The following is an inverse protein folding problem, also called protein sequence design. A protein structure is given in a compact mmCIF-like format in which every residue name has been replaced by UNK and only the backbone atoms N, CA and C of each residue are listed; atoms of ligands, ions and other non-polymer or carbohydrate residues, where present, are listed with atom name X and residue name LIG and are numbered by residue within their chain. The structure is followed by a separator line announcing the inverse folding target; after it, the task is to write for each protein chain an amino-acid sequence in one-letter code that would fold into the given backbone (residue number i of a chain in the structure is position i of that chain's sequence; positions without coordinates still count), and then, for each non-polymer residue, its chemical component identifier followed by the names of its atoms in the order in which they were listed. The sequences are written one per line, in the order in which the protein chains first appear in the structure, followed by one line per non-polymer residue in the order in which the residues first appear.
data_IF_283857108020
#
_entry.id   IF_283857108020
#
_cell.length_a   1.000
_cell.length_b   1.000
_cell.length_c   1.000
_cell.angle_alpha   90.00
_cell.angle_beta   90.00
_cell.angle_gamma   90.00
#
_symmetry.space_group_name_H-M   'P 1'
#
loop_
_entity.id
_entity.type
_entity.pdbx_description
1 polymer ?
#
# COMPACT_ATOMS: atom_id res chain seq x y z
N UNK A 1 -6.25 11.75 -14.50
CA UNK A 1 -7.32 10.72 -13.80
C UNK A 1 -8.46 11.30 -13.03
N UNK A 2 -9.21 11.13 -12.65
CA UNK A 2 -10.35 11.73 -12.21
C UNK A 2 -10.81 10.73 -10.98
N UNK A 3 -11.61 11.61 -10.04
CA UNK A 3 -12.04 10.47 -8.96
C UNK A 3 -13.03 9.14 -9.55
N UNK A 4 -13.83 9.42 -10.58
CA UNK A 4 -14.38 8.22 -11.12
C UNK A 4 -13.65 7.11 -11.85
N UNK A 5 -12.57 7.71 -11.85
CA UNK A 5 -10.98 6.49 -12.57
C UNK A 5 -10.41 5.98 -11.55
N UNK A 6 -10.38 6.21 -10.46
CA UNK A 6 -9.59 5.70 -9.22
C UNK A 6 -9.43 4.22 -9.34
N UNK A 7 -8.45 3.47 -8.89
CA UNK A 7 -8.35 2.16 -8.51
C UNK A 7 -9.40 1.84 -7.77
N UNK A 8 -9.74 0.88 -7.31
CA UNK A 8 -10.78 -0.02 -6.66
C UNK A 8 -9.67 0.47 -5.17
N UNK A 9 -8.74 0.15 -4.99
CA UNK A 9 -8.18 0.13 -3.64
C UNK A 9 -7.52 1.49 -3.02
N UNK A 10 -7.54 2.54 -3.86
CA UNK A 10 -7.37 3.62 -3.83
C UNK A 10 -8.41 4.59 -3.70
N UNK A 11 -8.28 5.50 -2.49
CA UNK A 11 -8.96 6.76 -2.11
C UNK A 11 -8.51 8.29 -1.80
N UNK A 12 -9.12 9.02 -1.80
CA UNK A 12 -8.89 10.51 -1.59
C UNK A 12 -8.05 11.20 -3.16
N UNK A 13 -7.34 12.28 -2.34
CA UNK A 13 -6.59 13.26 -3.02
C UNK A 13 -5.22 12.96 -3.36
N UNK A 14 -4.69 13.99 -4.04
CA UNK A 14 -2.95 14.66 -3.81
C UNK A 14 -2.88 15.25 -2.83
N UNK A 15 -2.16 14.68 -2.03
CA UNK A 15 -1.69 15.24 -0.44
C UNK A 15 -2.48 14.57 0.71
N UNK A 16 -3.20 13.68 0.45
CA UNK A 16 -4.21 13.00 1.10
C UNK A 16 -5.12 11.40 0.50
N UNK A 17 -3.76 10.82 0.43
CA UNK A 17 -4.53 9.76 0.03
C UNK A 17 -4.40 8.22 0.55
N UNK A 18 -5.17 7.28 0.49
CA UNK A 18 -5.40 6.36 1.49
C UNK A 18 -6.03 5.06 0.93
N UNK A 19 -4.90 3.94 0.91
CA UNK A 19 -4.67 2.68 0.39
C UNK A 19 -5.64 1.41 1.20
N UNK A 20 -6.18 0.87 0.27
CA UNK A 20 -6.68 -0.53 0.81
C UNK A 20 -5.49 -2.06 0.48
N UNK A 21 -5.07 -2.44 1.35
CA UNK A 21 -4.18 -3.20 1.23
C UNK A 21 -4.66 -5.14 2.11
N UNK A 22 -4.39 -5.73 1.04
CA UNK A 22 -4.83 -6.95 1.52
C UNK A 22 -3.10 -7.82 1.21
N UNK A 23 -2.90 -7.74 2.61
CA UNK A 23 -1.03 -8.57 3.25
C UNK A 23 -1.64 -10.25 3.20
N UNK A 24 -0.45 -10.49 2.57
CA UNK A 24 0.26 -11.74 2.56
C UNK A 24 1.13 -12.16 3.02
N UNK A 25 1.56 -12.32 4.50
CA UNK A 25 2.68 -12.39 5.27
C UNK A 25 3.42 -14.23 4.84
N UNK A 26 4.89 -13.99 5.28
CA UNK A 26 5.86 -15.12 5.16
C UNK A 26 6.29 -15.15 3.64
N UNK A 27 6.51 -13.91 2.62
CA UNK A 27 7.22 -14.04 1.48
C UNK A 27 8.66 -13.51 1.32
N UNK A 28 9.00 -14.71 0.95
CA UNK A 28 10.77 -14.16 0.65
C UNK A 28 11.21 -13.04 0.93
N UNK A 29 10.03 -11.69 0.06
CA UNK A 29 10.20 -10.42 0.11
C UNK A 29 8.68 -9.26 -0.45
N UNK A 30 8.69 -8.61 -0.05
CA UNK A 30 7.92 -7.66 0.10
C UNK A 30 7.69 -7.28 -1.79
N UNK A 31 6.14 -7.67 -2.13
CA UNK A 31 6.15 -7.34 -3.81
C UNK A 31 4.40 -6.97 -3.87
N UNK A 32 4.06 -6.17 -4.64
CA UNK A 32 2.64 -5.89 -5.35
C UNK A 32 2.33 -7.19 -6.26
N UNK A 33 1.18 -7.65 -5.71
CA UNK A 33 0.80 -8.70 -6.42
C UNK A 33 0.10 -8.07 -7.69
N UNK A 34 -1.47 -7.40 -7.19
CA UNK A 34 -2.36 -7.07 -8.22
C UNK A 34 -3.23 -6.17 -7.05
N UNK A 35 -4.85 -6.63 -7.83
CA UNK A 35 -5.40 -6.09 -7.16
C UNK A 35 -6.55 -7.31 -6.57
N UNK A 36 -7.08 -7.47 -5.99
CA UNK A 36 -7.97 -8.00 -5.41
C UNK A 36 -9.53 -7.87 -4.20
N UNK A 37 -10.53 -8.32 -4.49
CA UNK A 37 -11.33 -7.96 -3.97
C UNK A 37 -11.33 -6.29 -3.03
N UNK A 38 -11.07 -5.34 -4.23
CA UNK A 38 -11.08 -4.02 -3.79
C UNK A 38 -9.80 -3.95 -3.15
N UNK A 39 -8.56 -4.38 -2.78
CA UNK A 39 -7.03 -4.55 -1.99
C UNK A 39 -6.41 -4.18 -3.20
N UNK A 40 -5.57 -3.32 -3.21
CA UNK A 40 -3.99 -3.44 -3.45
C UNK A 40 -3.54 -4.84 -2.48
N UNK A 41 -3.27 -6.01 -3.02
CA UNK A 41 -2.86 -7.05 -2.71
C UNK A 41 -1.36 -7.41 -2.70
N UNK A 42 -0.83 -7.53 -1.54
CA UNK A 42 1.51 -7.36 -1.33
C UNK A 42 1.26 -8.37 -0.62
N UNK A 43 2.64 -9.17 -1.14
CA UNK A 43 3.34 -10.29 -0.51
C UNK A 43 4.22 -9.97 0.51
N UNK A 44 4.16 -9.75 1.70
CA UNK A 44 4.85 -9.25 2.69
C UNK A 44 5.87 -9.99 3.48
N UNK A 45 7.16 -9.61 3.58
CA UNK A 45 8.19 -10.59 3.58
C UNK A 45 8.20 -10.04 4.85
N UNK A 46 7.66 -10.53 6.20
CA UNK A 46 7.70 -10.17 7.55
C UNK A 46 6.82 -11.56 8.31
N UNK A 47 7.28 -12.32 9.28
CA UNK A 47 5.87 -13.00 9.91
C UNK A 47 5.25 -12.76 10.19
N UNK A 48 3.84 -13.93 10.27
CA UNK A 48 2.82 -13.52 10.42
C UNK A 48 2.42 -13.75 11.80
N UNK A 49 3.25 -12.57 12.84
CA UNK A 49 3.68 -11.54 14.04
C UNK A 49 2.70 -10.40 14.35
N UNK A 50 2.17 -10.13 14.65
CA UNK A 50 1.19 -8.95 14.57
C UNK A 50 2.58 -8.10 14.92
N UNK A 51 2.04 -6.61 14.15
CA UNK A 51 2.90 -5.66 14.46
C UNK A 51 4.07 -5.52 13.00
N UNK A 52 4.64 -6.83 12.57
CA UNK A 52 5.81 -7.07 11.63
C UNK A 52 5.02 -6.61 10.10
N UNK A 53 4.00 -7.42 9.89
CA UNK A 53 3.43 -6.98 8.28
C UNK A 53 3.51 -5.83 8.47
N UNK A 54 2.61 -5.22 9.17
CA UNK A 54 2.37 -3.63 9.55
C UNK A 54 3.61 -2.52 9.05
N UNK A 55 4.34 -2.76 9.54
CA UNK A 55 5.55 -2.45 9.63
C UNK A 55 6.98 -2.33 8.71
N UNK A 56 6.46 -3.58 7.86
CA UNK A 56 6.87 -3.59 6.04
C UNK A 56 6.28 -3.33 5.58
N UNK A 57 5.26 -2.87 5.46
CA UNK A 57 3.97 -2.80 4.48
C UNK A 57 4.44 -0.96 4.28
N UNK A 58 4.68 -0.42 5.89
CA UNK A 58 4.30 1.38 5.62
C UNK A 58 6.01 1.30 4.69
N UNK A 59 7.05 0.04 5.57
CA UNK A 59 8.45 0.48 4.74
C UNK A 59 8.65 0.39 3.36
N UNK A 60 7.91 -0.83 2.92
CA UNK A 60 7.50 -0.46 1.42
C UNK A 60 6.98 0.75 0.71
N UNK A 61 5.91 1.12 1.60
CA UNK A 61 4.97 1.96 0.68
C UNK A 61 6.06 3.03 0.83
N UNK A 62 6.97 3.28 1.92
CA UNK A 62 7.37 4.98 1.71
C UNK A 62 8.85 4.65 0.82
N UNK A 63 8.92 3.79 1.11
CA UNK A 63 10.24 3.07 -0.26
C UNK A 63 9.86 3.64 -1.44
N UNK A 64 8.68 3.12 -2.03
CA UNK A 64 8.29 3.30 -3.39
C UNK A 64 7.82 4.47 -4.12
N UNK A 65 7.15 4.88 -2.97
CA UNK A 65 6.82 6.52 -2.97
C UNK A 65 7.75 7.65 -2.75
N UNK A 66 9.10 7.10 -2.23
CA UNK A 66 10.46 8.11 -2.15
C UNK A 66 9.62 8.91 -1.12
N UNK A 67 9.00 8.58 0.03
CA UNK A 67 8.46 9.14 1.45
C UNK A 67 9.31 8.76 2.69
N UNK A 68 9.32 9.81 3.67
CA UNK A 68 9.49 9.37 5.22
C UNK A 68 8.77 8.35 5.56
N UNK A 69 9.33 7.61 6.65
CA UNK A 69 8.13 6.53 7.10
C UNK A 69 7.09 7.67 7.72
N UNK A 70 7.20 8.71 8.43
CA UNK A 70 6.25 8.86 8.86
C UNK A 70 5.24 9.50 8.31
N UNK A 71 5.58 9.85 6.53
CA UNK A 71 4.41 10.24 5.78
C UNK A 71 3.10 9.04 5.34
N UNK A 72 3.65 7.58 6.41
CA UNK A 72 2.66 6.89 5.42
C UNK A 72 2.30 5.94 7.44
N UNK A 73 0.78 5.95 7.67
CA UNK A 73 0.45 5.47 8.78
C UNK A 73 -1.08 4.51 8.47
N UNK A 74 -1.01 3.87 9.61
CA UNK A 74 -1.51 2.60 9.47
C UNK A 74 -2.69 3.58 10.00
N UNK A 75 -3.90 3.14 9.25
CA UNK A 75 -5.36 3.88 9.64
C UNK A 75 -5.71 2.54 10.45
N UNK A 76 -6.23 1.65 10.19
CA UNK A 76 -6.94 0.72 10.33
C UNK A 76 -6.95 -0.65 10.11
N UNK A 77 -7.25 -1.85 10.42
CA UNK A 77 -6.44 -3.52 10.20
C UNK A 77 -5.20 -3.61 10.79
N UNK A 78 -5.02 -3.04 12.34
CA UNK A 78 -3.61 -3.54 13.08
C UNK A 78 -3.81 -5.22 12.89
N UNK A 79 -4.56 -6.04 13.02
CA UNK A 79 -4.52 -7.12 12.97
C UNK A 79 -5.50 -7.65 11.80
N UNK A 80 -5.02 -8.90 11.55
CA UNK A 80 -5.49 -9.35 10.05
C UNK A 80 -5.05 -8.90 8.95
N UNK A 81 -5.96 -9.69 7.77
CA UNK A 81 -4.66 -9.23 6.06
C UNK A 81 -5.34 -7.93 5.68
N UNK A 82 -6.48 -7.52 6.46
CA UNK A 82 -7.01 -6.06 5.33
C UNK A 82 -6.34 -5.04 6.10
N UNK A 83 -5.74 -4.17 5.60
CA UNK A 83 -5.22 -3.27 5.79
C UNK A 83 -5.52 -1.91 5.72
N UNK A 84 -5.55 -0.58 6.46
CA UNK A 84 -5.98 0.45 5.21
C UNK A 84 -4.90 1.25 5.90
N UNK A 85 -3.90 2.63 4.95
CA UNK A 85 -3.12 3.31 5.11
C UNK A 85 -3.23 4.21 4.52
N UNK A 86 -3.07 5.47 5.58
CA UNK A 86 -2.77 7.13 4.79
C UNK A 86 -1.77 7.25 4.50
N UNK A 87 -1.77 8.04 3.56
CA UNK A 87 -0.12 8.82 2.82
C UNK A 87 -0.40 9.91 2.36
N UNK A 88 0.98 11.00 3.11
CA UNK A 88 1.11 12.04 2.91
C UNK A 88 1.99 12.14 1.95
N UNK A 89 1.47 12.06 0.30
CA UNK A 89 2.08 11.57 -0.56
C UNK A 89 1.50 13.21 -1.68
N UNK A 90 2.80 13.84 -2.22
CA UNK A 90 1.93 14.91 -3.23
C UNK A 90 1.96 14.15 -4.72
N UNK A 91 1.92 13.09 -4.96
CA UNK A 91 1.94 12.29 -6.32
C UNK A 91 0.04 12.42 -6.68
N UNK A 92 0.02 12.62 -8.05
CA UNK A 92 -1.66 12.71 -8.50
C UNK A 92 -1.30 10.81 -8.65
N UNK A 93 -2.57 10.92 -8.70
CA UNK A 93 -3.01 9.06 -9.08
C UNK A 93 -2.10 8.39 -9.81
N UNK A 94 -1.94 9.10 -11.46
CA UNK A 94 -1.31 7.99 -12.14
C UNK A 94 -0.14 8.24 -11.78
N UNK A 95 0.82 8.71 -10.60
CA UNK A 95 2.34 8.77 -10.65
C UNK A 95 1.71 7.99 -9.13
N UNK A 96 1.39 7.85 -8.60
CA UNK A 96 1.13 7.13 -7.45
C UNK A 96 1.39 5.45 -8.07
N UNK A 97 -0.16 5.03 -8.91
CA UNK A 97 0.04 3.97 -9.16
C UNK A 97 1.03 3.37 -9.77
N UNK A 98 1.88 3.98 -10.74
CA UNK A 98 3.16 4.10 -10.98
C UNK A 98 4.17 3.28 -10.07
N UNK A 99 4.14 3.85 -9.45
CA UNK A 99 5.19 4.43 -8.50
C UNK A 99 4.80 2.67 -7.75
N UNK A 100 3.64 2.09 -7.34
CA UNK A 100 3.33 1.17 -6.55
C UNK A 100 3.28 -0.04 -7.17
N UNK A 101 3.04 0.09 -8.70
CA UNK A 101 3.25 -0.99 -9.54
C UNK A 101 4.54 -1.27 -9.98
N UNK A 102 5.79 -0.40 -9.59
CA UNK A 102 6.93 -0.46 -9.99
C UNK A 102 7.75 -1.59 -9.45
N UNK A 103 8.19 -2.21 -10.29
CA UNK A 103 8.69 -3.63 -10.13
C UNK A 103 7.29 -4.95 -10.36
N UNK A 104 6.40 -4.93 -10.25
CA UNK A 104 5.77 -5.21 -10.12
C UNK A 104 5.37 -6.35 -11.64
N UNK A 105 5.44 -8.11 -11.08
CA UNK A 105 5.03 -9.01 -12.15
C UNK A 105 4.23 -8.96 -12.63
N UNK A 106 3.67 -9.31 -14.13
CA UNK A 106 1.88 -9.92 -14.14
C UNK A 106 1.27 -10.88 -13.95
#
# INVERSE_FOLDING_TARGET
MDRAQLPSWLEGESGAWRVRIAAQPGAPRTEVVGEHDGCLKLRVAAPPIEGRANDEIARFLAERLSLPKRSVRLVSGQTGRRKRFALDAAHDAPALCAALYQGARP
#
